data_IF_011275880819
#
_entry.id   IF_011275880819
#
_cell.length_a   1.000
_cell.length_b   1.000
_cell.length_c   1.000
_cell.angle_alpha   90.00
_cell.angle_beta   90.00
_cell.angle_gamma   90.00
#
_symmetry.space_group_name_H-M   'P 1'
#
loop_
_entity.id
_entity.type
_entity.pdbx_description
1 polymer ?
#
# COMPACT_ATOMS: atom_id res chain seq x y z
N UNK A 1 -14.30 5.74 -21.00
CA UNK A 1 -13.88 5.64 -20.11
C UNK A 1 -12.10 4.90 -20.35
N UNK A 2 -11.63 5.67 -20.29
CA UNK A 2 -10.43 4.95 -20.95
C UNK A 2 -9.24 3.47 -20.52
N UNK A 3 -8.74 3.17 -20.44
CA UNK A 3 -8.09 2.25 -20.66
C UNK A 3 -6.82 2.54 -19.98
N UNK A 4 -6.70 2.18 -18.25
CA UNK A 4 -5.06 2.72 -17.61
C UNK A 4 -4.11 1.77 -18.24
N UNK A 5 -3.61 2.05 -18.76
CA UNK A 5 -2.05 1.69 -19.43
C UNK A 5 -0.67 1.28 -17.92
N UNK A 6 -0.36 0.65 -17.42
CA UNK A 6 0.96 0.40 -16.51
C UNK A 6 1.96 -0.48 -16.89
N UNK A 7 3.18 0.24 -16.73
CA UNK A 7 4.69 -0.56 -16.77
C UNK A 7 5.02 -0.69 -15.42
N UNK A 8 4.71 -1.71 -14.91
CA UNK A 8 5.39 -2.65 -13.18
C UNK A 8 7.19 -2.46 -13.49
N UNK A 9 7.36 -1.48 -13.52
CA UNK A 9 9.38 -1.61 -13.35
C UNK A 9 9.86 -2.46 -12.11
N UNK A 10 9.24 -2.04 -11.14
CA UNK A 10 9.92 -3.14 -10.08
C UNK A 10 8.72 -3.40 -8.97
N UNK A 11 9.32 -4.12 -8.70
CA UNK A 11 8.52 -4.46 -7.09
C UNK A 11 9.43 -4.50 -6.08
N UNK A 12 9.35 -3.89 -5.33
CA UNK A 12 9.71 -3.19 -4.11
C UNK A 12 9.55 -4.56 -2.75
N UNK A 13 8.63 -4.42 -2.38
CA UNK A 13 8.19 -6.15 -1.80
C UNK A 13 6.78 -6.04 -1.39
N UNK A 14 6.08 -7.16 -0.54
CA UNK A 14 4.92 -7.40 -0.61
C UNK A 14 5.06 -7.37 0.95
N UNK A 15 3.62 -6.61 1.76
CA UNK A 15 3.38 -5.97 2.99
C UNK A 15 2.48 -7.15 3.54
N UNK A 16 1.37 -7.75 2.72
CA UNK A 16 0.31 -9.07 3.06
C UNK A 16 0.13 -9.67 2.00
N UNK A 17 -0.29 -10.72 2.49
CA UNK A 17 -1.25 -11.95 1.23
C UNK A 17 -2.56 -11.98 2.59
N UNK A 18 -3.88 -12.05 1.77
CA UNK A 18 -4.94 -12.76 2.17
C UNK A 18 -5.20 -13.92 1.87
N UNK A 19 -5.84 -14.43 2.18
CA UNK A 19 -6.21 -15.97 2.53
C UNK A 19 -6.72 -16.42 1.04
N UNK A 20 -7.02 -15.30 -0.05
CA UNK A 20 -7.73 -15.82 -0.89
C UNK A 20 -6.31 -15.67 -2.43
N UNK A 21 -5.27 -15.03 -1.64
CA UNK A 21 -3.44 -15.13 -2.42
C UNK A 21 -3.87 -13.87 -3.18
N UNK A 22 -4.45 -12.60 -2.77
CA UNK A 22 -4.27 -11.49 -2.92
C UNK A 22 -3.02 -10.70 -2.40
N UNK A 23 -2.16 -10.03 -2.78
CA UNK A 23 -1.16 -9.63 -2.43
C UNK A 23 -1.03 -7.86 -1.92
N UNK A 24 -0.81 -7.26 -0.86
CA UNK A 24 -0.37 -5.75 -1.13
C UNK A 24 0.59 -5.77 -1.04
N UNK A 25 1.65 -5.04 -2.22
CA UNK A 25 2.60 -5.11 -2.77
C UNK A 25 2.78 -3.21 -2.70
N UNK A 26 4.14 -3.02 -2.25
CA UNK A 26 4.86 -1.66 -3.11
C UNK A 26 5.35 -1.99 -4.52
N UNK A 27 5.70 -1.68 -5.52
CA UNK A 27 5.81 -1.34 -6.76
C UNK A 27 6.66 -0.34 -7.33
N UNK A 28 7.51 -0.13 -8.17
CA UNK A 28 7.46 1.33 -8.85
C UNK A 28 6.89 1.16 -10.22
N UNK A 29 5.98 2.08 -11.12
CA UNK A 29 4.92 1.79 -11.74
C UNK A 29 5.15 2.75 -12.37
N UNK A 30 5.17 2.75 -13.93
CA UNK A 30 5.01 4.16 -15.05
C UNK A 30 3.48 3.61 -15.46
N UNK A 31 2.99 4.77 -15.29
CA UNK A 31 1.25 4.87 -15.18
C UNK A 31 1.24 5.96 -16.78
N UNK A 32 0.75 5.10 -17.67
CA UNK A 32 0.50 5.79 -19.02
C UNK A 32 1.31 6.06 -20.01
N UNK A 33 2.63 5.77 -19.45
CA UNK A 33 3.84 6.04 -19.87
C UNK A 33 4.41 7.33 -19.56
N UNK A 34 3.73 7.90 -18.17
CA UNK A 34 4.67 8.56 -17.91
C UNK A 34 5.67 8.42 -16.65
N UNK A 35 6.59 9.24 -16.00
CA UNK A 35 7.97 9.43 -14.85
C UNK A 35 7.10 7.95 -13.84
N UNK A 36 7.80 7.59 -13.58
CA UNK A 36 7.76 6.24 -12.59
C UNK A 36 7.22 6.51 -11.81
N UNK A 37 6.38 6.15 -10.53
CA UNK A 37 6.39 6.91 -9.21
C UNK A 37 6.13 5.66 -8.45
N UNK A 38 6.05 5.11 -7.59
CA UNK A 38 5.85 4.22 -6.22
C UNK A 38 4.67 3.90 -6.23
N UNK A 39 3.81 2.95 -5.70
CA UNK A 39 2.45 2.40 -5.82
C UNK A 39 2.00 1.36 -4.85
N UNK A 40 1.49 1.65 -3.94
CA UNK A 40 0.90 0.71 -3.09
C UNK A 40 -0.31 0.16 -3.50
N UNK A 41 -0.67 -1.14 -3.53
CA UNK A 41 -1.90 -1.26 -3.90
C UNK A 41 -1.95 -2.89 -3.97
N UNK A 42 -3.35 -3.79 -3.74
CA UNK A 42 -3.59 -5.10 -3.74
C UNK A 42 -3.74 -5.70 -5.40
N UNK A 43 -2.77 -6.94 -4.87
CA UNK A 43 -3.06 -7.36 -6.54
C UNK A 43 -3.47 -8.53 -6.57
N UNK A 44 -3.87 -8.72 -7.40
CA UNK A 44 -4.41 -10.41 -7.53
C UNK A 44 -3.66 -11.22 -7.70
N UNK A 45 -3.49 -12.94 -7.50
CA UNK A 45 -2.96 -14.04 -7.69
C UNK A 45 -1.87 -14.42 -8.55
N UNK A 46 -2.49 -13.87 -9.85
CA UNK A 46 -2.11 -13.93 -11.19
C UNK A 46 -1.63 -12.89 -11.77
N UNK A 47 -1.51 -11.49 -11.07
CA UNK A 47 -1.12 -9.87 -11.29
C UNK A 47 -1.66 -9.78 -12.24
N UNK A 48 -3.18 -10.23 -12.77
CA UNK A 48 -3.95 -9.40 -13.67
C UNK A 48 -5.07 -8.62 -13.48
N UNK A 49 -5.20 -8.20 -12.06
CA UNK A 49 -6.09 -7.53 -11.95
C UNK A 49 -5.48 -6.61 -10.41
N UNK A 50 -5.45 -5.74 -10.23
CA UNK A 50 -5.30 -4.80 -8.96
C UNK A 50 -6.77 -4.08 -8.46
N UNK A 51 -6.41 -3.99 -7.14
CA UNK A 51 -7.40 -3.44 -6.39
C UNK A 51 -7.46 -1.88 -6.11
N UNK A 52 -7.65 -1.71 -4.98
CA UNK A 52 -7.29 -0.18 -4.58
C UNK A 52 -6.07 0.26 -4.21
N UNK A 53 -5.66 1.24 -4.13
CA UNK A 53 -4.81 1.30 -3.92
C UNK A 53 -4.37 2.63 -4.14
N UNK A 54 -3.06 3.04 -3.72
CA UNK A 54 -2.54 4.82 -3.90
C UNK A 54 -0.96 4.90 -4.49
N UNK A 55 -0.51 5.84 -5.64
CA UNK A 55 0.37 6.10 -6.12
C UNK A 55 0.92 7.39 -4.80
N UNK A 56 1.95 7.11 -4.79
CA UNK A 56 3.11 7.70 -3.93
C UNK A 56 4.12 8.41 -5.26
N UNK A 57 4.70 9.56 -4.64
CA UNK A 57 6.01 10.42 -5.25
C UNK A 57 6.87 9.79 -4.13
N UNK A 58 8.28 10.18 -4.26
CA UNK A 58 9.39 9.65 -3.65
C UNK A 58 9.12 10.01 -2.64
N UNK A 59 9.43 11.46 -2.31
CA UNK A 59 9.04 12.55 -1.22
C UNK A 59 8.10 12.19 -0.08
N UNK A 60 6.69 11.67 -0.93
CA UNK A 60 5.29 11.02 0.32
C UNK A 60 5.97 9.83 0.78
N UNK A 61 6.58 9.13 0.00
CA UNK A 61 7.38 7.81 0.85
C UNK A 61 8.08 7.58 1.76
N UNK A 62 9.21 8.50 1.57
CA UNK A 62 10.04 9.34 2.15
C UNK A 62 9.25 9.53 3.96
N UNK A 63 8.59 10.64 3.33
CA UNK A 63 7.76 11.00 4.30
C UNK A 63 7.40 9.73 5.15
N UNK A 64 6.47 9.05 4.42
CA UNK A 64 6.10 8.00 5.01
C UNK A 64 6.74 6.79 5.85
N UNK A 65 8.03 6.53 5.53
CA UNK A 65 8.99 6.00 6.07
C UNK A 65 9.19 6.49 7.38
N UNK A 66 9.81 7.47 7.51
CA UNK A 66 9.84 8.44 8.95
C UNK A 66 8.85 8.73 9.81
N UNK A 67 7.38 8.52 9.11
CA UNK A 67 6.53 8.71 9.99
C UNK A 67 6.45 6.78 10.38
N UNK A 68 6.75 5.92 9.57
CA UNK A 68 6.94 4.50 10.00
C UNK A 68 7.92 3.99 11.40
N UNK A 69 8.96 4.77 11.13
CA UNK A 69 9.92 4.85 12.13
C UNK A 69 9.22 5.21 13.80
N UNK A 70 8.58 6.07 13.58
CA UNK A 70 8.09 6.44 15.19
C UNK A 70 7.02 5.17 15.44
N UNK A 71 7.23 4.42 14.89
CA UNK A 71 5.90 3.01 15.10
C UNK A 71 5.70 2.85 17.04
N UNK A 72 6.54 3.10 17.50
CA UNK A 72 6.15 3.01 19.20
C UNK A 72 5.10 3.78 19.48
N UNK A 73 4.77 5.23 18.88
CA UNK A 73 3.92 5.91 19.64
C UNK A 73 2.39 5.57 18.79
N UNK A 74 2.41 4.72 17.94
CA UNK A 74 0.99 4.47 17.08
C UNK A 74 0.84 3.39 17.66
N UNK A 75 1.42 2.15 18.39
CA UNK A 75 1.15 1.20 19.06
C UNK A 75 0.68 1.25 20.20
N UNK A 76 1.28 2.31 20.84
CA UNK A 76 0.37 3.24 22.31
C UNK A 76 -1.20 3.35 21.64
N UNK A 77 -1.24 4.49 20.63
CA UNK A 77 -2.26 4.80 20.49
C UNK A 77 -3.28 3.95 19.96
N UNK A 78 -2.86 2.68 19.36
CA UNK A 78 -4.04 1.69 19.08
C UNK A 78 -4.09 0.72 20.21
N UNK A 79 -3.72 0.78 21.31
CA UNK A 79 -3.96 -0.13 22.25
C UNK A 79 -5.12 1.12 23.41
N UNK A 80 -4.19 2.19 23.59
CA UNK A 80 -5.57 2.79 24.25
C UNK A 80 -7.01 3.09 23.78
N UNK A 81 -6.91 2.72 22.29
CA UNK A 81 -8.18 2.81 21.55
C UNK A 81 -8.71 1.66 22.15
N UNK A 82 -8.51 0.29 21.54
CA UNK A 82 -9.10 -1.37 21.95
C UNK A 82 -9.49 -0.79 23.62
N UNK A 83 -8.29 -0.17 24.58
CA UNK A 83 -8.81 -0.12 26.01
C UNK A 83 -10.15 0.49 26.25
N UNK A 84 -10.50 1.60 25.51
CA UNK A 84 -11.74 3.00 25.36
C UNK A 84 -12.79 2.14 25.12
N UNK A 85 -12.98 1.01 24.49
CA UNK A 85 -13.97 0.14 23.92
C UNK A 85 -14.46 0.69 22.42
N UNK A 86 -13.67 1.87 21.59
CA UNK A 86 -13.64 2.24 20.49
C UNK A 86 -13.26 0.50 19.94
N UNK A 87 -14.29 0.00 19.63
CA UNK A 87 -13.61 -1.73 18.50
C UNK A 87 -13.59 -0.51 16.86
N UNK A 88 -12.76 -0.76 16.63
CA UNK A 88 -11.97 -0.75 14.98
C UNK A 88 -12.51 -1.78 14.54
N UNK A 89 -13.37 -2.09 14.10
CA UNK A 89 -13.67 -3.16 13.26
C UNK A 89 -12.92 -3.27 11.73
N UNK A 90 -12.22 -4.41 12.54
CA UNK A 90 -11.22 -4.88 11.33
C UNK A 90 -11.91 -5.25 10.03
N UNK A 91 -11.82 -4.71 9.11
CA UNK A 91 -12.82 -5.30 7.33
C UNK A 91 -11.85 -5.71 6.56
#
# INVERSE_FOLDING_TARGET
MGSIDYERIRQIGTISESSRGWTKQLNLISWNGRSPKFDLRDWAPDNTKMGKGMTLTLDELKALKDLLNQMHELNETFDRIRSNGLILSDG
#
